data_IF_148317439705
#
_entry.id   IF_148317439705
#
_cell.length_a   1.000
_cell.length_b   1.000
_cell.length_c   1.000
_cell.angle_alpha   90.00
_cell.angle_beta   90.00
_cell.angle_gamma   90.00
#
_symmetry.space_group_name_H-M   'P 1'
#
loop_
_entity.id
_entity.type
_entity.pdbx_description
1 polymer ?
#
# COMPACT_ATOMS: atom_id res chain seq x y z
N UNK A 1 -7.57 -20.28 15.71
CA UNK A 1 -7.59 -19.28 16.78
C UNK A 1 -6.90 -18.03 16.28
N UNK A 2 -5.50 -18.01 15.54
CA UNK A 2 -4.22 -17.14 15.80
C UNK A 2 -5.10 -16.14 14.27
N UNK A 3 -5.94 -16.59 13.66
CA UNK A 3 -6.62 -15.46 12.59
C UNK A 3 -7.10 -14.34 13.04
N UNK A 4 -7.69 -14.21 14.17
CA UNK A 4 -8.68 -13.25 15.11
C UNK A 4 -7.78 -12.02 15.49
N UNK A 5 -6.51 -12.66 16.12
CA UNK A 5 -5.82 -11.59 16.61
C UNK A 5 -5.05 -11.09 15.74
N UNK A 6 -4.46 -11.61 14.35
CA UNK A 6 -4.04 -10.69 13.88
C UNK A 6 -4.83 -9.50 12.73
N UNK A 7 -5.86 -9.61 13.24
CA UNK A 7 -6.80 -8.23 12.57
C UNK A 7 -6.98 -7.52 13.59
N UNK A 8 -6.85 -7.72 14.65
CA UNK A 8 -6.71 -6.38 16.05
C UNK A 8 -5.23 -5.39 15.65
N UNK A 9 -4.68 -5.48 15.41
CA UNK A 9 -3.39 -4.96 14.76
C UNK A 9 -3.12 -4.36 13.49
N UNK A 10 -4.00 -4.71 12.92
CA UNK A 10 -3.96 -4.40 11.46
C UNK A 10 -4.49 -2.99 11.26
N UNK A 11 -3.51 -2.20 10.39
CA UNK A 11 -3.70 -0.64 10.08
C UNK A 11 -4.20 -0.98 8.81
N UNK A 12 -6.09 -0.65 9.06
CA UNK A 12 -6.87 -0.69 7.24
C UNK A 12 -6.82 0.86 6.96
N UNK A 13 -6.59 1.94 7.83
CA UNK A 13 -6.54 3.12 6.94
C UNK A 13 -5.48 2.83 5.79
N UNK A 14 -4.08 2.41 6.42
CA UNK A 14 -2.95 2.35 5.46
C UNK A 14 -3.05 1.10 4.13
N UNK A 15 -4.03 0.24 4.91
CA UNK A 15 -4.45 -0.70 3.26
C UNK A 15 -5.44 -0.23 2.68
N UNK A 16 -6.66 0.74 3.05
CA UNK A 16 -7.40 1.75 1.90
C UNK A 16 -6.61 2.48 1.04
N UNK A 17 -5.40 3.35 1.80
CA UNK A 17 -4.92 4.43 0.78
C UNK A 17 -4.21 3.01 0.14
N UNK A 18 -3.27 2.51 0.16
CA UNK A 18 -2.73 1.45 -0.57
C UNK A 18 -3.80 1.09 -1.42
N UNK A 19 -4.51 0.31 -1.47
CA UNK A 19 -5.68 -0.47 -2.40
C UNK A 19 -6.02 0.41 -3.43
N UNK A 20 -5.98 2.23 -3.00
CA UNK A 20 -7.02 3.42 -3.43
C UNK A 20 -5.93 3.62 -4.53
N UNK A 21 -4.53 3.91 -4.37
CA UNK A 21 -3.06 4.24 -4.85
C UNK A 21 -3.42 3.30 -5.76
N UNK A 22 -3.16 1.96 -5.82
CA UNK A 22 -2.95 0.60 -6.79
C UNK A 22 -3.99 0.96 -7.78
N UNK A 23 -5.02 1.22 -7.17
CA UNK A 23 -6.79 1.24 -8.43
C UNK A 23 -6.07 2.74 -9.14
N UNK A 24 -5.55 4.03 -8.36
CA UNK A 24 -5.47 5.08 -9.59
C UNK A 24 -3.99 4.75 -10.32
N UNK A 25 -3.35 4.70 -9.69
CA UNK A 25 -1.91 4.02 -10.94
C UNK A 25 -2.28 3.06 -11.94
N UNK A 26 -3.05 2.19 -11.83
CA UNK A 26 -3.44 1.36 -12.85
C UNK A 26 -4.33 2.26 -13.80
N UNK A 27 -5.10 2.91 -13.43
CA UNK A 27 -6.06 4.34 -14.09
C UNK A 27 -4.76 4.63 -15.46
N UNK A 28 -3.80 5.35 -14.57
CA UNK A 28 -3.08 6.72 -14.75
C UNK A 28 -1.84 5.92 -16.18
N UNK A 29 -2.09 4.45 -15.43
CA UNK A 29 -1.14 3.64 -16.47
C UNK A 29 -2.22 3.37 -17.79
N UNK A 30 -2.84 3.16 -17.81
CA UNK A 30 -3.72 2.82 -18.99
C UNK A 30 -4.05 4.17 -19.75
N UNK A 31 -4.19 5.61 -19.02
CA UNK A 31 -4.72 6.90 -19.70
C UNK A 31 -3.50 7.28 -20.60
N UNK A 32 -2.13 7.18 -19.57
CA UNK A 32 -1.32 8.14 -19.73
C UNK A 32 -0.26 7.61 -20.16
N UNK A 33 -0.10 7.00 -19.40
CA UNK A 33 1.15 5.34 -19.44
C UNK A 33 2.00 5.91 -18.31
N UNK A 34 3.69 5.38 -18.23
CA UNK A 34 3.97 5.27 -17.19
C UNK A 34 5.38 6.18 -17.08
N UNK A 35 5.14 6.57 -18.04
CA UNK A 35 5.93 8.03 -18.33
C UNK A 35 5.75 9.41 -17.83
N UNK A 36 4.26 9.23 -17.37
CA UNK A 36 4.02 10.93 -16.83
C UNK A 36 4.36 11.04 -15.44
N UNK A 37 4.71 12.18 -15.09
CA UNK A 37 5.13 12.47 -13.62
C UNK A 37 3.88 11.72 -12.82
N UNK A 38 2.49 12.31 -13.07
CA UNK A 38 1.75 12.07 -12.08
C UNK A 38 1.93 9.80 -11.98
N UNK A 39 1.95 9.27 -12.93
CA UNK A 39 2.10 7.58 -12.57
C UNK A 39 3.48 7.66 -11.69
N UNK A 40 4.82 8.54 -12.26
CA UNK A 40 6.27 8.18 -11.39
C UNK A 40 5.41 8.75 -9.96
N UNK A 41 5.27 9.90 -9.91
CA UNK A 41 4.47 10.10 -8.11
C UNK A 41 3.92 9.43 -7.31
N UNK A 42 2.91 8.89 -7.73
CA UNK A 42 2.04 8.00 -7.60
C UNK A 42 2.77 6.52 -7.28
N UNK A 43 3.27 6.08 -7.96
CA UNK A 43 4.34 4.88 -7.80
C UNK A 43 4.96 4.92 -7.17
N UNK A 44 5.94 6.07 -6.60
CA UNK A 44 6.98 6.35 -5.28
C UNK A 44 6.13 6.38 -4.13
N UNK A 45 5.29 7.03 -3.67
CA UNK A 45 4.21 6.89 -2.95
C UNK A 45 4.09 5.74 -2.52
N UNK A 46 2.81 4.77 -3.52
CA UNK A 46 2.90 3.61 -3.37
C UNK A 46 3.27 2.73 -2.70
N UNK A 47 5.38 2.96 -3.16
CA UNK A 47 6.44 1.95 -3.13
C UNK A 47 6.62 2.29 -1.10
N UNK A 48 6.63 3.66 -0.85
CA UNK A 48 6.94 4.40 0.38
C UNK A 48 5.52 3.57 1.49
N UNK A 49 4.15 3.41 1.17
CA UNK A 49 3.34 3.22 2.05
C UNK A 49 3.44 1.30 1.84
N UNK A 50 3.55 0.67 1.24
CA UNK A 50 3.93 -0.62 0.78
C UNK A 50 4.93 -1.13 2.06
N UNK A 51 6.25 -0.41 1.55
CA UNK A 51 7.41 -0.58 2.90
C UNK A 51 6.71 -0.53 4.61
N UNK A 52 6.04 0.93 4.92
CA UNK A 52 5.56 1.44 6.10
C UNK A 52 4.52 0.20 6.45
N UNK A 53 3.66 -0.38 5.63
CA UNK A 53 2.61 -1.63 6.15
C UNK A 53 3.68 -3.09 6.04
N UNK A 54 4.30 -3.27 5.04
CA UNK A 54 5.65 -4.62 5.62
C UNK A 54 6.11 -4.12 6.72
N UNK A 55 6.87 -3.10 7.45
CA UNK A 55 7.48 -2.72 8.72
C UNK A 55 6.76 -2.97 10.00
N UNK A 56 5.24 -2.36 9.82
CA UNK A 56 4.39 -2.82 10.66
C UNK A 56 3.74 -4.16 10.68
N UNK A 57 4.01 -4.81 9.97
CA UNK A 57 3.85 -6.48 9.65
C UNK A 57 4.77 -7.00 10.24
N UNK A 58 6.48 -6.91 9.88
CA UNK A 58 7.52 -7.72 10.43
C UNK A 58 7.29 -6.80 12.06
N UNK A 59 7.34 -6.05 12.37
CA UNK A 59 7.47 -5.97 13.61
C UNK A 59 6.38 -6.93 14.61
N UNK A 60 4.64 -6.74 14.16
CA UNK A 60 4.04 -7.90 14.57
C UNK A 60 4.36 -9.23 14.73
N UNK A 61 5.49 -9.63 13.84
CA UNK A 61 5.44 -10.75 13.88
C UNK A 61 6.69 -11.47 14.60
N UNK A 62 7.67 -10.47 14.97
CA UNK A 62 9.02 -10.47 15.93
C UNK A 62 8.85 -10.33 17.45
N UNK A 63 7.48 -9.52 17.33
CA UNK A 63 6.62 -9.70 19.01
C UNK A 63 6.00 -10.55 19.49
#
# INVERSE_FOLDING_TARGET
MEAIESAHNENMELLQEIVTLKTKLSEIYNQIGPSSSEYITLSIRLNLLMNKYFEEKTVTLMN
#
